data_IF_428970774809
#
_entry.id   IF_428970774809
#
_cell.length_a   1.000
_cell.length_b   1.000
_cell.length_c   1.000
_cell.angle_alpha   90.00
_cell.angle_beta   90.00
_cell.angle_gamma   90.00
#
_symmetry.space_group_name_H-M   'P 1'
#
loop_
_entity.id
_entity.type
_entity.pdbx_description
1 polymer ?
#
# COMPACT_ATOMS: atom_id res chain seq x y z
N UNK A 1 3.03 19.92 -4.70
CA UNK A 1 2.22 19.07 -5.01
C UNK A 1 3.01 18.07 -3.45
N UNK A 2 1.84 17.25 -2.82
CA UNK A 2 2.14 16.94 -1.81
C UNK A 2 2.44 15.38 -1.98
N UNK A 3 3.60 14.72 -1.02
CA UNK A 3 3.49 13.30 -1.84
C UNK A 3 2.93 12.89 -0.44
N UNK A 4 2.42 12.03 -0.66
CA UNK A 4 1.15 11.17 0.56
C UNK A 4 1.13 9.62 0.40
N UNK A 5 1.71 8.88 1.58
CA UNK A 5 1.90 7.57 1.91
C UNK A 5 0.19 6.77 2.37
N UNK A 6 -0.61 6.37 2.04
CA UNK A 6 -1.90 5.73 2.15
C UNK A 6 -1.95 4.62 2.72
N UNK A 7 -1.89 4.29 4.27
CA UNK A 7 -2.08 3.40 4.97
C UNK A 7 -3.48 3.12 5.10
N UNK A 8 -3.47 1.13 4.92
CA UNK A 8 -4.93 0.83 5.22
C UNK A 8 -5.53 1.49 3.84
N UNK A 9 -5.04 0.83 2.63
CA UNK A 9 -5.54 1.59 1.50
C UNK A 9 -7.07 1.00 0.92
N UNK A 10 -7.02 -0.22 1.77
CA UNK A 10 -8.60 -0.97 0.76
C UNK A 10 -9.35 -0.57 2.26
N UNK A 11 -9.26 -0.44 3.32
CA UNK A 11 -9.89 -0.15 4.01
C UNK A 11 -11.08 1.13 4.05
N UNK A 12 -12.33 1.62 4.99
CA UNK A 12 -13.26 2.56 4.37
C UNK A 12 -12.23 3.57 4.68
N UNK A 13 -11.72 4.24 5.81
CA UNK A 13 -11.04 5.60 5.72
C UNK A 13 -9.76 5.50 4.36
N UNK A 14 -9.24 4.20 4.50
CA UNK A 14 -7.98 4.92 3.13
C UNK A 14 -8.63 5.08 1.56
N UNK A 15 -9.94 4.09 1.76
CA UNK A 15 -10.84 4.26 0.28
C UNK A 15 -11.23 6.01 0.26
N UNK A 16 -11.84 6.81 1.28
CA UNK A 16 -12.05 7.51 1.18
C UNK A 16 -11.40 8.48 0.83
N UNK A 17 -10.10 8.41 1.73
CA UNK A 17 -8.83 9.39 1.26
C UNK A 17 -8.21 8.97 -0.04
N UNK A 18 -8.61 8.19 -0.95
CA UNK A 18 -8.14 8.09 -1.72
C UNK A 18 -8.96 8.70 -2.79
N UNK A 19 -10.10 8.76 -2.68
CA UNK A 19 -11.47 9.43 -3.46
C UNK A 19 -11.11 10.83 -3.32
N UNK A 20 -10.87 11.20 -2.03
CA UNK A 20 -10.33 13.18 -1.95
C UNK A 20 -9.29 13.19 -2.55
N UNK A 21 -8.42 12.27 -2.87
CA UNK A 21 -7.32 12.91 -3.42
C UNK A 21 -7.36 12.26 -5.52
N UNK A 22 -8.12 11.24 -5.35
CA UNK A 22 -8.72 11.58 -6.70
C UNK A 22 -9.54 12.51 -7.58
N UNK A 23 -10.12 13.45 -6.83
CA UNK A 23 -10.67 14.70 -6.97
C UNK A 23 -9.75 16.12 -6.50
N UNK A 24 -8.52 15.70 -6.38
CA UNK A 24 -7.51 16.78 -6.63
C UNK A 24 -6.68 16.27 -6.82
N UNK A 25 -6.01 15.80 -8.10
CA UNK A 25 -4.85 15.00 -8.91
C UNK A 25 -3.58 15.80 -8.71
N UNK A 26 -4.11 17.69 -8.91
CA UNK A 26 -2.67 18.36 -8.87
C UNK A 26 -2.38 19.06 -7.78
N UNK A 27 -3.05 18.42 -6.26
CA UNK A 27 -2.45 18.71 -5.04
C UNK A 27 -2.12 17.82 -4.14
N UNK A 28 -2.15 16.44 -4.87
CA UNK A 28 -1.41 15.27 -3.78
C UNK A 28 -1.09 14.30 -4.83
N UNK A 29 -0.14 13.51 -4.71
CA UNK A 29 0.42 11.95 -5.20
C UNK A 29 0.59 11.17 -4.61
N UNK A 30 0.10 10.27 -4.45
CA UNK A 30 0.19 9.04 -4.19
C UNK A 30 1.34 8.08 -4.51
N UNK A 31 2.01 8.00 -3.32
CA UNK A 31 3.36 7.31 -3.74
C UNK A 31 3.74 6.04 -3.05
N UNK A 32 2.90 5.92 -2.49
CA UNK A 32 3.22 3.96 -1.87
C UNK A 32 1.61 3.62 -0.97
N UNK A 33 1.07 2.88 -1.05
CA UNK A 33 0.06 1.97 -0.67
C UNK A 33 0.30 1.10 0.78
N UNK A 34 -0.30 0.68 1.71
CA UNK A 34 -0.03 -0.27 2.16
C UNK A 34 -1.74 -0.92 2.92
N UNK A 35 -1.51 -2.30 2.81
CA UNK A 35 -2.97 -3.25 2.77
C UNK A 35 -2.74 -4.61 3.66
N UNK A 36 -3.69 -4.93 4.61
CA UNK A 36 -3.14 -6.28 5.01
C UNK A 36 -3.42 -7.53 3.42
N UNK A 37 -4.07 -7.11 2.55
CA UNK A 37 -3.80 -8.04 1.33
C UNK A 37 -4.73 -8.85 1.51
N UNK A 38 -6.13 -8.90 2.09
CA UNK A 38 -6.85 -9.79 1.66
C UNK A 38 -8.03 -9.64 0.48
N UNK A 39 -8.10 -8.44 0.18
CA UNK A 39 -8.53 -7.97 -1.07
C UNK A 39 -7.69 -7.59 -2.32
N UNK A 40 -6.84 -8.35 -2.23
CA UNK A 40 -5.45 -8.38 -3.38
C UNK A 40 -6.33 -7.62 -4.93
N UNK A 41 -7.26 -7.68 -5.30
CA UNK A 41 -7.54 -7.02 -6.43
C UNK A 41 -7.90 -6.03 -6.45
N UNK A 42 -8.75 -5.24 -5.30
CA UNK A 42 -8.87 -4.19 -5.07
C UNK A 42 -7.11 -3.19 -4.85
N UNK A 43 -6.07 -3.69 -4.00
CA UNK A 43 -4.82 -2.93 -3.89
C UNK A 43 -4.29 -2.78 -5.26
N UNK A 44 -4.75 -4.01 -5.97
CA UNK A 44 -3.89 -3.56 -7.63
C UNK A 44 -4.71 -2.51 -8.31
N UNK A 45 -5.92 -2.58 -8.07
CA UNK A 45 -6.73 -1.59 -8.98
C UNK A 45 -6.43 -0.50 -8.76
N UNK A 46 -6.04 -0.24 -6.86
CA UNK A 46 -5.52 1.20 -6.66
C UNK A 46 -4.70 1.84 -7.06
N UNK A 47 -3.46 0.73 -7.12
CA UNK A 47 -2.10 0.79 -7.11
C UNK A 47 -1.49 1.27 -8.68
N UNK A 48 -2.33 0.85 -9.77
CA UNK A 48 -2.67 1.11 -10.78
C UNK A 48 -3.36 2.27 -11.47
N UNK A 49 -4.20 2.75 -10.66
CA UNK A 49 -5.29 4.24 -10.63
C UNK A 49 -4.20 4.97 -10.13
N UNK A 50 -3.40 5.04 -9.13
CA UNK A 50 -2.67 6.34 -8.65
C UNK A 50 -1.20 6.16 -9.01
N UNK A 51 -1.05 4.92 -9.98
CA UNK A 51 0.42 4.99 -10.29
C UNK A 51 1.52 5.39 -8.99
N UNK A 52 0.97 4.11 -7.85
CA UNK A 52 2.12 4.47 -7.06
C UNK A 52 3.66 3.94 -7.43
N UNK A 53 4.37 4.25 -6.64
CA UNK A 53 5.70 3.41 -6.37
C UNK A 53 6.35 2.35 -5.75
N UNK A 54 5.10 2.39 -4.85
CA UNK A 54 5.38 1.21 -3.70
C UNK A 54 4.22 0.68 -2.69
N UNK A 55 4.16 -0.58 -3.10
CA UNK A 55 3.55 -1.36 -2.50
C UNK A 55 3.28 -2.13 -1.22
N UNK A 56 2.82 -2.58 -0.26
CA UNK A 56 3.58 -3.42 1.16
C UNK A 56 1.69 -3.55 1.57
N UNK A 57 2.34 -5.20 1.12
CA UNK A 57 0.90 -6.32 2.10
C UNK A 57 1.06 -7.21 2.71
N UNK A 58 0.44 -7.50 3.45
CA UNK A 58 0.83 -8.49 4.45
C UNK A 58 0.20 -10.19 4.04
N UNK A 59 -0.45 -9.81 3.13
CA UNK A 59 -0.96 -11.52 2.53
C UNK A 59 -1.49 -11.41 0.86
N UNK A 60 -0.71 -12.48 0.52
CA UNK A 60 -1.24 -12.13 -0.96
C UNK A 60 -0.06 -11.68 -1.81
N UNK A 61 0.91 -11.65 -1.44
CA UNK A 61 2.46 -10.63 -2.02
C UNK A 61 2.42 -11.45 -2.91
N UNK A 62 2.67 -12.52 -3.75
CA UNK A 62 2.32 -12.86 -5.14
C UNK A 62 1.75 -12.56 -5.91
N UNK A 63 0.67 -12.66 -5.19
CA UNK A 63 -0.72 -12.02 -6.07
C UNK A 63 -0.81 -10.25 -6.31
N UNK A 64 -0.50 -10.03 -5.67
CA UNK A 64 -0.33 -8.51 -6.00
C UNK A 64 0.81 -8.04 -6.68
N UNK A 65 2.42 -8.65 -6.39
CA UNK A 65 3.65 -8.68 -7.25
C UNK A 65 3.34 -8.94 -8.42
N UNK A 66 2.33 -10.04 -8.98
CA UNK A 66 1.95 -10.29 -10.49
C UNK A 66 1.49 -9.52 -11.38
N UNK A 67 0.05 -8.86 -10.30
CA UNK A 67 -0.62 -8.32 -10.92
C UNK A 67 0.11 -6.77 -11.18
N UNK A 68 1.54 -6.37 -10.46
CA UNK A 68 1.79 -4.93 -10.63
C UNK A 68 3.61 -5.08 -11.07
N UNK A 69 3.68 -5.43 -12.43
CA UNK A 69 4.58 -5.67 -12.80
C UNK A 69 5.38 -4.28 -12.81
N UNK A 70 5.70 -3.75 -12.42
CA UNK A 70 6.73 -2.23 -12.84
C UNK A 70 6.53 -1.56 -11.32
N UNK A 71 5.62 -2.24 -10.54
CA UNK A 71 5.70 -1.25 -8.80
C UNK A 71 6.14 -2.40 -8.35
N UNK A 72 7.08 -1.50 -7.07
CA UNK A 72 7.97 -2.46 -6.12
C UNK A 72 7.09 -3.11 -5.17
N UNK A 73 6.76 -3.91 -4.94
CA UNK A 73 5.60 -4.70 -3.85
C UNK A 73 6.26 -5.70 -2.72
N UNK A 74 6.08 -5.13 -1.65
CA UNK A 74 6.90 -5.96 -0.55
C UNK A 74 5.58 -6.39 0.16
N UNK A 75 6.22 -7.64 1.15
CA UNK A 75 5.52 -8.57 2.15
C UNK A 75 5.91 -7.81 3.85
N UNK A 76 5.19 -7.11 4.30
CA UNK A 76 5.37 -6.50 5.38
C UNK A 76 5.99 -7.53 6.70
N UNK A 77 4.64 -8.32 5.93
CA UNK A 77 4.92 -9.26 7.31
C UNK A 77 6.42 -10.20 7.37
N UNK A 78 6.96 -10.67 6.33
CA UNK A 78 8.35 -11.38 5.60
C UNK A 78 9.55 -10.00 6.36
N UNK A 79 10.09 -8.73 6.13
CA UNK A 79 10.20 -8.15 6.75
C UNK A 79 10.47 -8.17 8.24
N UNK A 80 9.59 -8.13 8.55
CA UNK A 80 9.35 -8.07 10.02
C UNK A 80 9.90 -9.52 10.62
N UNK A 81 9.59 -10.16 10.16
CA UNK A 81 9.49 -11.61 10.43
C UNK A 81 11.72 -11.23 10.56
N UNK A 82 11.79 -10.92 9.74
CA UNK A 82 13.66 -11.33 9.37
C UNK A 82 14.74 -10.12 9.72
N UNK A 83 14.09 -8.88 10.55
CA UNK A 83 14.34 -8.06 11.45
C UNK A 83 13.71 -8.07 12.75
N UNK A 84 14.92 -8.80 13.79
CA UNK A 84 14.24 -8.54 15.35
C UNK A 84 14.23 -7.26 15.90
N UNK A 85 15.06 -6.07 15.42
CA UNK A 85 15.04 -4.80 16.01
C UNK A 85 13.41 -4.45 15.30
N UNK A 86 12.83 -4.62 13.97
CA UNK A 86 11.53 -4.15 13.76
C UNK A 86 10.29 -4.87 14.25
N UNK A 87 10.63 -6.06 14.39
CA UNK A 87 9.58 -6.75 15.15
C UNK A 87 9.10 -6.15 16.47
N UNK A 88 10.09 -5.81 17.08
CA UNK A 88 10.27 -5.15 18.39
C UNK A 88 9.62 -4.05 18.27
N UNK A 89 10.05 -3.14 17.54
CA UNK A 89 9.60 -1.77 17.26
C UNK A 89 8.26 -1.59 16.98
N UNK A 90 7.55 -3.14 16.37
CA UNK A 90 5.86 -3.20 15.73
C UNK A 90 5.01 -3.39 16.89
N UNK A 91 5.33 -4.23 18.13
CA UNK A 91 4.87 -4.09 19.25
C UNK A 91 3.39 -3.13 19.35
N UNK A 92 3.94 -1.95 19.36
CA UNK A 92 3.08 -1.04 19.79
C UNK A 92 1.85 -0.23 18.57
N UNK A 93 2.73 -0.48 17.83
CA UNK A 93 1.68 -0.62 16.21
C UNK A 93 0.65 -0.76 15.59
#
# INVERSE_FOLDING_TARGET
MREVVILGSTGSIGRQALEIIASNPEKFRVIALTSAGTNPALVIEQAKAFNVAFVGVVNNVDVVRHGLPGIKVEGFYESLTNDPPLRTGLRFG
#
